data_IF_553933646124
#
_entry.id   IF_553933646124
#
_cell.length_a   1.000
_cell.length_b   1.000
_cell.length_c   1.000
_cell.angle_alpha   90.00
_cell.angle_beta   90.00
_cell.angle_gamma   90.00
#
_symmetry.space_group_name_H-M   'P 1'
#
loop_
_entity.id
_entity.type
_entity.pdbx_description
1 polymer ?
#
# COMPACT_ATOMS: atom_id res chain seq x y z
N UNK A 1 0.10 -31.93 16.89
CA UNK A 1 -0.88 -31.75 15.75
C UNK A 1 0.05 -30.40 15.22
N UNK A 2 1.01 -30.46 14.12
CA UNK A 2 2.05 -29.80 13.21
C UNK A 2 0.94 -28.42 12.69
N UNK A 3 0.70 -27.66 13.05
CA UNK A 3 0.42 -26.14 12.42
C UNK A 3 0.94 -26.27 10.76
N UNK A 4 -0.30 -26.58 9.87
CA UNK A 4 -0.16 -26.26 8.73
C UNK A 4 0.36 -24.63 8.43
N UNK A 5 1.51 -23.96 8.37
CA UNK A 5 1.84 -22.39 8.07
C UNK A 5 1.43 -22.15 6.88
N UNK A 6 0.53 -22.09 6.54
CA UNK A 6 -0.24 -21.78 4.96
C UNK A 6 0.12 -20.45 5.40
N UNK A 7 1.23 -20.12 4.41
CA UNK A 7 1.64 -18.90 4.14
C UNK A 7 0.64 -17.99 3.29
N UNK A 8 0.51 -16.58 4.42
CA UNK A 8 -0.23 -15.54 3.94
C UNK A 8 -0.53 -15.17 2.38
N UNK A 9 -1.05 -15.59 1.86
CA UNK A 9 -1.09 -14.58 0.45
C UNK A 9 -1.55 -13.09 0.38
N UNK A 10 -0.64 -12.38 -0.14
CA UNK A 10 -0.34 -10.73 -0.11
C UNK A 10 -0.95 -10.15 -0.93
N UNK A 11 -2.40 -9.51 -0.97
CA UNK A 11 -2.51 -8.60 -1.79
C UNK A 11 -1.71 -7.40 -1.86
N UNK A 12 -1.85 -6.96 -3.09
CA UNK A 12 -0.69 -5.52 -3.55
C UNK A 12 -1.95 -4.55 -3.95
N UNK A 13 -1.71 -3.39 -3.56
CA UNK A 13 -2.80 -2.29 -4.17
C UNK A 13 -2.05 -2.25 -4.86
N UNK A 14 -2.62 -1.19 -6.13
CA UNK A 14 -1.81 -0.05 -6.76
C UNK A 14 -2.13 1.41 -6.45
N UNK A 15 -1.37 1.99 -7.02
CA UNK A 15 -1.15 3.44 -6.38
C UNK A 15 -2.48 4.09 -6.20
N UNK A 16 -2.74 4.10 -7.50
CA UNK A 16 -4.09 4.72 -7.38
C UNK A 16 -5.03 4.11 -6.41
N UNK A 17 -4.88 3.17 -5.72
CA UNK A 17 -5.88 2.41 -4.86
C UNK A 17 -5.55 2.92 -3.78
N UNK A 18 -4.58 3.21 -3.59
CA UNK A 18 -3.65 3.37 -1.93
C UNK A 18 -3.92 4.87 -2.06
N UNK A 19 -3.74 5.53 -2.82
CA UNK A 19 -4.41 7.44 -2.64
C UNK A 19 -5.90 6.92 -2.39
N UNK A 20 -6.71 6.25 -2.96
CA UNK A 20 -7.96 6.41 -2.45
C UNK A 20 -8.51 5.93 -1.13
N UNK A 21 -7.45 5.12 -0.44
CA UNK A 21 -7.43 4.47 0.74
C UNK A 21 -7.14 6.22 1.76
N UNK A 22 -6.28 6.85 0.89
CA UNK A 22 -5.74 8.09 2.10
C UNK A 22 -6.95 8.78 1.63
N UNK A 23 -7.27 9.20 0.96
CA UNK A 23 -8.80 10.18 0.49
C UNK A 23 -9.81 10.03 1.23
N UNK A 24 -10.45 8.68 1.64
CA UNK A 24 -11.61 8.28 2.26
C UNK A 24 -10.98 8.44 3.52
N UNK A 25 -10.10 8.37 3.99
CA UNK A 25 -9.57 8.69 5.42
C UNK A 25 -9.90 10.04 6.07
N UNK A 26 -9.56 10.50 5.08
CA UNK A 26 -9.48 12.23 4.77
C UNK A 26 -10.71 12.53 5.13
N UNK A 27 -11.76 12.41 4.08
CA UNK A 27 -13.24 13.00 4.37
C UNK A 27 -14.01 12.04 5.16
N UNK A 28 -13.63 11.18 6.28
CA UNK A 28 -14.02 10.72 7.76
C UNK A 28 -14.07 9.44 6.93
N UNK A 29 -14.63 8.67 6.28
CA UNK A 29 -15.16 7.46 6.17
C UNK A 29 -14.51 6.45 7.20
N UNK A 30 -15.17 5.54 7.84
CA UNK A 30 -14.73 4.45 8.38
C UNK A 30 -13.27 3.43 8.27
N UNK A 31 -12.50 3.51 8.86
CA UNK A 31 -11.60 2.52 8.95
C UNK A 31 -12.04 0.78 8.29
N UNK A 32 -12.83 0.48 8.88
CA UNK A 32 -13.52 -0.58 9.20
C UNK A 32 -13.78 -0.55 7.30
N UNK A 33 -14.77 -0.04 7.09
CA UNK A 33 -15.35 0.23 5.91
C UNK A 33 -14.75 0.29 4.87
N UNK A 34 -13.51 0.85 4.80
CA UNK A 34 -12.77 1.00 4.12
C UNK A 34 -12.01 -0.12 3.64
N UNK A 35 -11.07 -0.93 5.14
CA UNK A 35 -10.24 -2.59 4.86
C UNK A 35 -11.73 -3.39 4.04
N UNK A 36 -12.76 -3.73 4.52
CA UNK A 36 -13.24 -4.08 3.91
C UNK A 36 -14.07 -3.85 2.29
N UNK A 37 -13.78 -2.53 1.84
CA UNK A 37 -13.97 -2.10 0.53
C UNK A 37 -13.12 -2.74 -0.01
N UNK A 38 -11.75 -2.49 0.29
CA UNK A 38 -10.46 -3.18 -0.47
C UNK A 38 -9.98 -4.20 -0.02
N UNK A 39 -10.96 -4.89 0.62
CA UNK A 39 -10.47 -6.47 1.08
C UNK A 39 -8.68 -6.33 1.74
N UNK A 40 -8.55 -5.53 2.45
CA UNK A 40 -7.02 -5.45 3.07
C UNK A 40 -7.61 -5.64 4.73
N UNK A 41 -6.23 -5.83 5.13
CA UNK A 41 -6.45 -5.33 7.00
C UNK A 41 -6.40 -3.91 7.84
N UNK A 42 -7.03 -3.55 8.83
CA UNK A 42 -6.94 -2.40 9.16
C UNK A 42 -5.74 -1.89 9.54
N UNK A 43 -4.43 -2.91 9.72
CA UNK A 43 -3.42 -2.64 9.67
C UNK A 43 -2.43 -2.24 8.36
N UNK A 44 -2.73 -2.67 7.06
CA UNK A 44 -2.47 -2.06 5.93
C UNK A 44 -3.14 -0.85 5.61
N UNK A 45 -4.76 -0.42 5.86
CA UNK A 45 -5.02 0.81 6.11
C UNK A 45 -4.14 1.96 6.56
N UNK A 46 -3.74 1.77 8.17
CA UNK A 46 -2.83 2.52 9.06
C UNK A 46 -1.44 2.84 8.41
N UNK A 47 -0.79 1.83 7.66
CA UNK A 47 0.23 1.88 6.91
C UNK A 47 0.26 2.32 5.49
N UNK A 48 -0.72 2.33 5.23
CA UNK A 48 -0.69 3.24 3.65
C UNK A 48 -0.91 5.02 3.72
N UNK A 49 -2.03 5.12 5.15
CA UNK A 49 -1.52 6.15 5.48
C UNK A 49 -0.73 6.90 6.04
N UNK A 50 0.21 6.09 6.78
CA UNK A 50 1.61 5.93 7.07
C UNK A 50 2.46 6.89 6.39
N UNK A 51 2.15 6.07 5.07
CA UNK A 51 3.17 6.40 4.05
C UNK A 51 2.78 7.15 2.92
N UNK A 52 1.49 8.36 3.11
CA UNK A 52 0.68 9.07 2.66
C UNK A 52 2.16 9.73 1.43
N UNK A 53 3.06 10.68 2.50
CA UNK A 53 4.02 11.90 1.99
C UNK A 53 4.51 10.97 1.17
N UNK A 54 4.88 9.77 0.82
CA UNK A 54 6.08 8.98 0.24
C UNK A 54 4.93 8.59 -1.04
N UNK A 55 3.40 8.20 -0.88
CA UNK A 55 3.14 8.06 -2.26
C UNK A 55 2.60 9.40 -3.04
N UNK A 56 2.73 10.38 -2.73
CA UNK A 56 2.14 12.10 -3.02
C UNK A 56 3.08 12.19 -3.42
N UNK A 57 4.60 12.15 -3.22
CA UNK A 57 6.14 12.78 -3.45
C UNK A 57 6.45 11.64 -4.78
N UNK A 58 6.22 10.42 -5.10
CA UNK A 58 5.92 9.64 -6.32
C UNK A 58 5.07 10.05 -7.22
N UNK A 59 4.17 10.04 -6.96
CA UNK A 59 2.69 10.58 -7.64
C UNK A 59 2.84 12.30 -8.46
N UNK A 60 4.02 12.88 -7.63
CA UNK A 60 3.98 14.31 -8.21
C UNK A 60 5.51 13.78 -9.40
N UNK A 61 6.46 13.45 -8.95
CA UNK A 61 7.25 13.05 -10.02
C UNK A 61 6.95 12.22 -11.32
N UNK A 62 5.76 11.56 -11.29
CA UNK A 62 5.05 11.17 -12.66
C UNK A 62 4.46 12.08 -13.30
N UNK A 63 4.76 12.48 -14.12
CA UNK A 63 4.39 13.18 -15.46
C UNK A 63 3.41 12.62 -16.15
N UNK A 64 3.15 11.36 -15.96
CA UNK A 64 1.91 10.55 -16.82
C UNK A 64 1.15 10.17 -16.13
N UNK A 65 -0.13 10.62 -15.64
CA UNK A 65 -1.34 10.15 -15.15
C UNK A 65 -1.68 8.56 -15.51
N UNK A 66 -1.47 8.49 -16.67
CA UNK A 66 -2.18 6.99 -17.29
C UNK A 66 -1.04 5.66 -16.68
N UNK A 67 0.21 6.44 -15.87
CA UNK A 67 1.35 5.00 -15.55
C UNK A 67 0.58 4.79 -14.00
N UNK A 68 -0.21 5.53 -13.47
CA UNK A 68 -0.47 5.13 -11.86
C UNK A 68 -1.37 4.27 -11.20
N UNK A 69 -2.71 4.01 -12.72
CA UNK A 69 -3.89 3.53 -12.14
C UNK A 69 -3.44 1.67 -12.16
N UNK A 70 -2.17 1.28 -12.89
CA UNK A 70 -1.95 0.03 -12.74
C UNK A 70 -0.33 -0.78 -12.24
N UNK A 71 -0.22 0.35 -11.76
CA UNK A 71 1.73 0.40 -11.09
C UNK A 71 0.99 0.00 -9.88
N UNK A 72 1.98 -0.84 -9.34
CA UNK A 72 1.86 -1.70 -8.23
C UNK A 72 3.30 -1.53 -7.40
N UNK A 73 3.15 -0.40 -5.91
CA UNK A 73 4.85 -0.49 -5.79
C UNK A 73 4.48 -1.55 -4.25
N UNK A 74 5.78 -1.80 -3.58
CA UNK A 74 6.06 -2.34 -2.69
C UNK A 74 6.69 -1.97 -1.51
N UNK A 75 6.54 -1.58 0.07
CA UNK A 75 6.85 -1.30 0.98
C UNK A 75 8.93 -1.82 0.73
N UNK A 76 9.62 -0.47 0.99
CA UNK A 76 11.22 -1.42 0.76
C UNK A 76 11.13 -2.12 1.69
N UNK A 77 12.52 -3.12 1.59
CA UNK A 77 12.98 -3.98 2.64
C UNK A 77 14.04 -3.14 3.75
N UNK A 78 14.06 -3.33 4.73
CA UNK A 78 14.56 -2.77 5.92
C UNK A 78 16.12 -3.07 5.42
N UNK A 79 16.65 -4.02 5.11
CA UNK A 79 18.27 -4.13 4.71
C UNK A 79 18.39 -4.03 3.57
N UNK A 80 18.07 -2.98 2.84
CA UNK A 80 18.50 -2.50 1.53
C UNK A 80 19.73 -2.15 1.46
N UNK A 81 20.66 -2.45 1.93
CA UNK A 81 22.23 -2.32 1.92
C UNK A 81 23.21 -3.26 1.66
N UNK A 82 22.32 -4.47 1.97
CA UNK A 82 22.61 -6.19 0.99
C UNK A 82 22.67 -6.07 -0.64
N UNK A 83 21.66 -5.52 -0.26
CA UNK A 83 20.75 -5.47 -2.10
C UNK A 83 22.28 -4.78 -2.84
N UNK A 84 22.84 -3.64 -2.12
CA UNK A 84 23.97 -3.09 -3.30
C UNK A 84 25.62 -4.19 -3.39
N UNK A 85 25.36 -4.96 -2.47
CA UNK A 85 26.63 -5.69 -2.36
C UNK A 85 26.62 -6.71 -3.46
N UNK A 86 26.53 -6.41 -4.86
CA UNK A 86 26.37 -7.43 -5.80
C UNK A 86 27.27 -6.61 -6.70
#
# INVERSE_FOLDING_TARGET
MSAMSASRKRKVLSLEQKLEVCRLVESGESLRKIAESFAVGLSTVSDICHSRRQLTDFVSHIDTSSSCSSRKSMKKASNSALDSAI
#
